data_IF_146590268500
#
_entry.id   IF_146590268500
#
_cell.length_a   1.000
_cell.length_b   1.000
_cell.length_c   1.000
_cell.angle_alpha   90.00
_cell.angle_beta   90.00
_cell.angle_gamma   90.00
#
_symmetry.space_group_name_H-M   'P 1'
#
loop_
_entity.id
_entity.type
_entity.pdbx_description
1 polymer ?
#
# COMPACT_ATOMS: atom_id res chain seq x y z
N UNK A 1 -12.26 -59.18 -5.27
CA UNK A 1 -12.72 -58.79 -4.25
C UNK A 1 -11.16 -58.91 -3.52
N UNK A 2 -10.84 -59.36 -3.61
CA UNK A 2 -8.91 -59.37 -2.66
C UNK A 2 -8.29 -58.51 -3.58
N UNK A 3 -7.93 -58.50 -4.40
CA UNK A 3 -7.47 -57.45 -5.37
C UNK A 3 -7.33 -56.03 -4.91
N UNK A 4 -8.90 -55.63 -4.86
CA UNK A 4 -8.80 -54.30 -4.39
C UNK A 4 -8.66 -53.50 -3.14
N UNK A 5 -8.68 -55.12 -2.33
CA UNK A 5 -8.17 -54.57 -0.82
C UNK A 5 -6.53 -54.11 -0.72
N UNK A 6 -5.92 -54.80 -1.14
CA UNK A 6 -4.39 -54.94 -2.04
C UNK A 6 -3.56 -53.52 -2.34
N UNK A 7 -4.51 -53.09 -3.11
CA UNK A 7 -4.31 -51.72 -4.17
C UNK A 7 -4.62 -50.34 -3.08
N UNK A 8 -5.84 -50.88 -2.14
CA UNK A 8 -6.19 -49.59 -1.27
C UNK A 8 -5.17 -49.76 -0.31
N UNK A 9 -4.45 -50.91 0.42
CA UNK A 9 -3.80 -51.26 0.90
C UNK A 9 -2.24 -50.18 0.67
N UNK A 10 -2.03 -50.37 -0.47
CA UNK A 10 -1.20 -49.73 -1.04
C UNK A 10 -0.72 -48.44 -1.34
N UNK A 11 -2.24 -47.98 -1.94
CA UNK A 11 -1.73 -46.49 -1.72
C UNK A 11 -1.63 -46.23 -0.14
N UNK A 12 -2.36 -46.33 0.94
CA UNK A 12 -1.96 -45.66 2.36
C UNK A 12 -1.07 -45.79 2.86
N UNK A 13 -0.09 -46.74 2.41
CA UNK A 13 1.46 -46.85 2.89
C UNK A 13 2.01 -45.93 1.33
N UNK A 14 2.10 -45.87 0.88
CA UNK A 14 2.73 -44.77 -0.04
C UNK A 14 2.37 -43.42 0.45
N UNK A 15 0.71 -43.10 0.87
CA UNK A 15 0.74 -41.26 1.49
C UNK A 15 1.47 -41.66 2.71
N UNK A 16 1.61 -42.59 3.45
CA UNK A 16 1.95 -42.48 5.25
C UNK A 16 3.41 -42.86 4.79
N UNK A 17 4.08 -42.97 3.75
CA UNK A 17 5.81 -42.50 3.43
C UNK A 17 5.61 -41.19 2.90
N UNK A 18 5.07 -40.65 2.34
CA UNK A 18 4.93 -39.41 1.59
C UNK A 18 4.93 -38.00 2.88
N UNK A 19 4.04 -39.00 3.43
CA UNK A 19 4.14 -37.51 5.11
C UNK A 19 4.82 -37.94 5.93
N UNK A 20 6.05 -39.36 6.43
CA UNK A 20 7.08 -39.19 6.61
C UNK A 20 8.01 -38.71 6.24
N UNK A 21 8.55 -38.38 4.91
CA UNK A 21 9.20 -37.65 4.21
C UNK A 21 9.29 -36.23 4.49
N UNK A 22 8.13 -36.10 4.22
CA UNK A 22 7.54 -34.20 4.16
C UNK A 22 8.08 -33.94 5.84
N UNK A 23 7.61 -34.64 6.75
CA UNK A 23 7.96 -34.61 7.93
C UNK A 23 9.23 -34.24 8.41
N UNK A 24 10.31 -35.18 8.26
CA UNK A 24 11.65 -35.42 7.86
C UNK A 24 12.01 -34.46 7.25
N UNK A 25 11.88 -33.79 6.25
CA UNK A 25 12.27 -33.08 5.23
C UNK A 25 12.11 -31.47 6.26
N UNK A 26 11.07 -31.13 6.31
CA UNK A 26 10.53 -29.88 7.19
C UNK A 26 11.53 -30.12 8.94
N UNK A 27 11.53 -31.32 9.08
CA UNK A 27 12.61 -31.23 10.30
C UNK A 27 14.29 -31.12 10.24
N UNK A 28 14.37 -31.75 9.23
CA UNK A 28 16.00 -31.22 8.90
C UNK A 28 15.92 -29.28 8.43
N UNK A 29 15.16 -28.82 8.18
CA UNK A 29 15.21 -27.43 7.25
C UNK A 29 15.15 -26.56 8.58
N UNK A 30 14.39 -27.17 9.68
CA UNK A 30 14.56 -26.55 10.72
C UNK A 30 15.82 -26.37 11.67
N UNK A 31 15.98 -27.80 11.37
CA UNK A 31 17.71 -28.10 11.95
C UNK A 31 18.66 -26.74 11.14
N UNK A 32 18.61 -26.69 10.09
CA UNK A 32 19.47 -26.08 9.10
C UNK A 32 19.20 -24.98 9.70
N UNK A 33 18.28 -24.52 10.27
CA UNK A 33 17.78 -23.27 10.43
C UNK A 33 18.23 -22.36 12.14
N UNK A 34 18.32 -23.71 12.62
CA UNK A 34 18.44 -23.03 13.89
C UNK A 34 20.19 -23.67 14.16
N UNK A 35 21.26 -24.15 13.65
CA UNK A 35 22.36 -24.29 13.18
C UNK A 35 22.80 -23.02 12.48
N UNK A 36 22.06 -22.25 11.23
CA UNK A 36 22.49 -21.29 11.07
C UNK A 36 22.11 -19.97 11.95
N UNK A 37 21.21 -20.01 12.50
CA UNK A 37 21.08 -18.96 14.14
C UNK A 37 22.39 -19.40 15.02
N UNK A 38 22.50 -20.32 15.60
CA UNK A 38 23.56 -20.79 16.33
C UNK A 38 24.93 -20.57 16.11
N UNK A 39 25.28 -20.53 14.92
CA UNK A 39 26.50 -20.25 14.12
C UNK A 39 26.54 -18.55 13.82
N UNK A 40 25.37 -17.95 14.00
CA UNK A 40 25.56 -16.21 14.05
C UNK A 40 26.16 -16.18 15.43
N UNK A 41 24.91 -16.52 16.10
CA UNK A 41 25.02 -16.53 17.35
C UNK A 41 26.27 -16.55 18.44
N UNK A 42 27.19 -17.82 17.70
CA UNK A 42 28.51 -18.26 18.03
C UNK A 42 29.53 -17.28 17.11
N UNK A 43 29.19 -17.06 15.85
CA UNK A 43 30.23 -16.12 15.40
C UNK A 43 30.08 -14.69 16.12
N UNK A 44 29.16 -14.28 16.87
CA UNK A 44 29.15 -13.19 17.57
C UNK A 44 29.13 -12.97 18.97
N UNK A 45 29.19 -14.34 19.39
CA UNK A 45 30.10 -14.65 21.35
C UNK A 45 31.64 -15.10 20.89
N UNK A 46 32.33 -15.59 19.73
CA UNK A 46 33.50 -15.78 19.60
C UNK A 46 34.58 -14.27 19.19
N UNK A 47 33.74 -12.86 18.57
CA UNK A 47 34.49 -11.60 18.87
C UNK A 47 34.16 -10.95 19.57
N UNK A 48 33.50 -11.57 20.69
CA UNK A 48 33.36 -10.77 22.36
C UNK A 48 34.89 -11.18 23.56
N UNK A 49 35.32 -12.05 22.85
CA UNK A 49 36.42 -12.81 23.21
C UNK A 49 38.22 -11.67 23.60
N UNK A 50 37.92 -10.64 22.69
CA UNK A 50 39.16 -9.60 22.23
C UNK A 50 39.37 -8.24 22.63
N UNK A 51 38.74 -8.08 23.94
CA UNK A 51 39.27 -6.84 24.96
C UNK A 51 39.71 -5.61 23.80
N UNK A 52 38.07 -5.02 23.66
CA UNK A 52 38.08 -4.14 23.32
C UNK A 52 36.40 -3.16 22.69
N UNK A 53 36.11 -1.46 23.53
CA UNK A 53 34.84 -1.08 23.88
C UNK A 53 33.52 -1.53 23.29
N UNK A 54 32.22 -1.85 23.44
CA UNK A 54 31.23 -1.70 22.87
C UNK A 54 30.43 -0.47 22.72
N UNK A 55 30.51 0.00 21.88
CA UNK A 55 29.33 1.18 21.23
C UNK A 55 29.61 1.69 19.91
N UNK A 56 30.65 0.91 18.76
CA UNK A 56 30.83 1.47 17.54
C UNK A 56 30.63 0.12 16.27
N UNK A 57 29.93 -0.57 16.36
CA UNK A 57 30.07 -1.83 15.58
C UNK A 57 28.42 -1.66 15.38
N UNK A 58 27.59 -1.25 16.32
CA UNK A 58 25.94 -1.45 15.49
C UNK A 58 25.83 -0.15 14.74
N UNK A 59 26.40 0.91 15.29
CA UNK A 59 26.33 1.88 14.44
C UNK A 59 27.65 1.79 12.73
N UNK A 60 28.42 1.33 12.70
CA UNK A 60 28.64 1.22 11.35
C UNK A 60 28.24 0.24 10.29
N UNK A 61 26.84 -0.56 10.44
CA UNK A 61 26.48 -1.74 9.48
C UNK A 61 25.34 -0.58 9.31
N UNK A 62 24.64 -0.04 10.06
CA UNK A 62 23.50 1.41 9.79
C UNK A 62 23.83 2.56 9.33
N UNK A 63 25.00 2.77 9.54
CA UNK A 63 25.73 3.70 8.57
C UNK A 63 26.28 3.56 7.60
N UNK A 64 26.73 2.25 7.08
CA UNK A 64 27.28 2.05 6.26
C UNK A 64 25.88 1.95 5.07
N UNK A 65 24.57 1.19 5.34
CA UNK A 65 23.38 1.49 4.95
C UNK A 65 23.20 2.56 4.51
N UNK A 66 23.06 3.91 5.65
CA UNK A 66 22.69 5.04 5.50
C UNK A 66 23.63 6.00 4.40
N UNK A 67 24.61 5.38 4.52
CA UNK A 67 25.76 6.43 3.76
C UNK A 67 25.66 5.92 2.36
N UNK A 68 25.31 4.53 1.84
CA UNK A 68 25.17 4.05 0.35
C UNK A 68 24.03 4.46 -0.04
N UNK A 69 23.20 4.37 0.93
CA UNK A 69 21.61 5.26 0.50
C UNK A 69 21.58 7.14 0.40
N UNK A 70 22.14 7.21 1.40
CA UNK A 70 22.35 9.05 1.35
C UNK A 70 23.59 9.07 0.23
N UNK A 71 24.59 8.31 -0.27
CA UNK A 71 25.26 8.70 -1.73
C UNK A 71 24.40 8.90 -3.11
N UNK A 72 23.66 7.77 -2.55
CA UNK A 72 22.96 7.42 -4.33
C UNK A 72 21.78 8.25 -4.07
N UNK A 73 21.17 9.46 -3.04
CA UNK A 73 20.37 10.08 -2.99
C UNK A 73 20.86 11.36 -3.66
N UNK A 74 21.89 11.71 -3.44
CA UNK A 74 22.71 12.90 -3.26
C UNK A 74 23.26 12.58 -4.52
N UNK A 75 23.81 11.94 -5.22
CA UNK A 75 23.99 11.87 -6.54
C UNK A 75 23.04 11.62 -7.54
N UNK A 76 21.44 11.42 -7.01
CA UNK A 76 20.28 11.57 -7.79
C UNK A 76 20.14 13.07 -7.67
N UNK A 77 20.11 13.95 -6.51
CA UNK A 77 19.55 14.64 -6.44
C UNK A 77 20.38 15.79 -7.61
N UNK A 78 21.55 15.54 -8.19
CA UNK A 78 22.46 16.52 -8.64
C UNK A 78 22.23 15.65 -10.00
N UNK A 79 21.35 14.53 -10.62
CA UNK A 79 21.45 14.11 -11.70
C UNK A 79 19.77 14.41 -12.22
N UNK A 80 18.62 14.95 -11.51
CA UNK A 80 17.15 15.63 -11.34
C UNK A 80 17.43 16.68 -11.56
N UNK A 81 18.38 17.65 -11.07
CA UNK A 81 18.88 19.08 -11.46
C UNK A 81 19.23 19.49 -13.00
N UNK A 82 19.78 17.56 -13.66
CA UNK A 82 19.86 18.30 -15.07
C UNK A 82 18.89 17.58 -15.84
N UNK A 83 18.13 16.49 -15.63
CA UNK A 83 16.56 16.02 -16.06
C UNK A 83 15.61 17.33 -16.20
N UNK A 84 15.26 17.97 -15.06
CA UNK A 84 14.37 19.40 -15.09
C UNK A 84 14.33 20.36 -16.57
N UNK A 85 15.50 20.03 -17.47
CA UNK A 85 15.46 20.88 -18.72
C UNK A 85 14.98 20.10 -19.81
N UNK A 86 14.77 18.46 -19.57
CA UNK A 86 14.10 17.81 -20.63
C UNK A 86 12.25 17.37 -20.41
N UNK A 87 11.98 17.43 -19.45
CA UNK A 87 10.46 17.81 -18.84
C UNK A 87 9.64 18.76 -19.77
N UNK A 88 10.37 19.50 -19.97
CA UNK A 88 9.85 20.76 -20.99
C UNK A 88 8.82 20.57 -22.58
N UNK A 89 9.74 19.72 -22.85
CA UNK A 89 9.05 19.11 -23.99
C UNK A 89 8.16 18.30 -24.39
N UNK A 90 8.13 17.22 -23.17
CA UNK A 90 6.66 16.68 -23.17
C UNK A 90 5.24 17.79 -23.11
N UNK A 91 5.49 19.11 -22.43
CA UNK A 91 4.16 19.39 -21.74
C UNK A 91 3.94 20.33 -23.03
N UNK A 92 4.84 20.89 -24.32
CA UNK A 92 4.64 21.26 -25.57
C UNK A 92 3.42 20.18 -26.49
N UNK A 93 3.67 18.95 -26.71
CA UNK A 93 2.74 18.37 -27.28
C UNK A 93 1.22 18.18 -26.76
N UNK A 94 0.73 19.24 -25.61
CA UNK A 94 -0.92 18.87 -25.05
C UNK A 94 -1.57 20.23 -24.76
N UNK A 95 -1.28 21.11 -25.79
CA UNK A 95 -2.00 22.24 -26.00
C UNK A 95 -2.63 22.85 -27.06
N UNK A 96 -2.62 22.02 -28.04
CA UNK A 96 -3.09 22.36 -29.45
C UNK A 96 -4.58 20.91 -29.25
N UNK A 97 -5.15 19.99 -28.66
CA UNK A 97 -6.33 19.66 -28.86
C UNK A 97 -7.52 20.00 -28.45
N UNK A 98 -7.81 21.17 -29.00
CA UNK A 98 -9.32 21.60 -29.19
C UNK A 98 -10.21 21.03 -28.46
N UNK A 99 -10.47 21.12 -27.01
CA UNK A 99 -11.07 20.43 -26.11
C UNK A 99 -12.73 21.09 -26.40
N UNK A 100 -12.79 19.87 -27.49
CA UNK A 100 -14.58 20.13 -27.21
C UNK A 100 -14.96 20.28 -25.83
N UNK A 101 -15.77 20.89 -25.17
CA UNK A 101 -16.68 21.25 -24.02
C UNK A 101 -16.63 19.72 -23.96
N UNK A 102 -16.22 19.02 -23.44
CA UNK A 102 -17.08 17.43 -23.08
C UNK A 102 -18.17 17.44 -21.98
N UNK A 103 -19.44 17.67 -22.24
CA UNK A 103 -20.47 18.20 -21.19
C UNK A 103 -20.32 16.76 -19.99
N UNK A 104 -20.24 17.01 -18.85
CA UNK A 104 -19.82 16.15 -17.72
C UNK A 104 -21.03 14.84 -17.81
N UNK A 105 -21.30 14.04 -19.10
CA UNK A 105 -21.64 12.60 -19.10
C UNK A 105 -20.50 11.46 -18.46
N UNK A 106 -21.59 11.17 -17.65
CA UNK A 106 -20.69 9.35 -16.73
C UNK A 106 -20.03 8.79 -17.69
N UNK A 107 -18.52 8.41 -17.79
CA UNK A 107 -18.54 7.65 -18.58
C UNK A 107 -19.02 6.16 -18.82
N UNK A 108 -19.41 5.97 -17.29
CA UNK A 108 -20.41 4.96 -17.12
C UNK A 108 -21.79 5.01 -16.80
N UNK A 109 -22.64 4.15 -16.70
CA UNK A 109 -24.09 3.89 -16.14
C UNK A 109 -24.15 3.38 -15.11
N UNK A 110 -25.06 3.59 -14.36
CA UNK A 110 -25.20 2.37 -13.24
C UNK A 110 -25.50 0.48 -13.99
N UNK A 111 -25.21 -0.22 -13.65
CA UNK A 111 -25.60 -1.28 -14.20
C UNK A 111 -24.93 -2.35 -13.11
N UNK A 112 -26.60 -2.63 -12.40
CA UNK A 112 -26.84 -3.76 -11.41
C UNK A 112 -26.27 -5.01 -11.58
N UNK A 113 -25.57 -5.30 -12.52
CA UNK A 113 -25.61 -6.93 -12.95
C UNK A 113 -23.53 -6.76 -13.04
N UNK A 114 -22.98 -5.53 -13.19
CA UNK A 114 -21.81 -5.51 -13.50
C UNK A 114 -21.73 -5.57 -11.63
N UNK A 115 -22.61 -4.79 -10.64
CA UNK A 115 -22.21 -4.31 -9.26
C UNK A 115 -22.37 -5.68 -8.70
N UNK A 116 -22.88 -6.66 -8.81
CA UNK A 116 -23.52 -7.61 -8.43
C UNK A 116 -22.23 -8.65 -8.46
N UNK A 117 -21.63 -8.67 -9.95
CA UNK A 117 -20.59 -9.62 -10.26
C UNK A 117 -19.29 -9.07 -9.50
N UNK A 118 -19.22 -7.39 -8.84
CA UNK A 118 -18.17 -7.24 -8.63
C UNK A 118 -18.13 -7.41 -7.22
N UNK A 119 -19.21 -7.30 -6.67
CA UNK A 119 -19.41 -8.02 -5.24
C UNK A 119 -19.15 -9.10 -4.84
N UNK A 120 -19.49 -10.06 -5.80
CA UNK A 120 -18.90 -11.53 -5.37
C UNK A 120 -17.64 -11.75 -5.46
N UNK A 121 -16.69 -11.09 -6.40
CA UNK A 121 -15.40 -10.86 -6.21
C UNK A 121 -14.73 -10.49 -5.57
N UNK A 122 -15.58 -9.45 -4.86
CA UNK A 122 -14.86 -8.67 -3.62
C UNK A 122 -14.75 -9.55 -1.97
N UNK A 123 -16.18 -10.17 -2.09
CA UNK A 123 -16.80 -10.80 -0.86
C UNK A 123 -15.98 -12.17 -0.51
N UNK A 124 -15.60 -12.87 -1.84
CA UNK A 124 -14.55 -14.27 -2.35
C UNK A 124 -13.06 -13.89 -1.97
N UNK A 125 -12.96 -12.38 -1.93
CA UNK A 125 -11.36 -11.88 -1.49
C UNK A 125 -11.58 -11.27 0.12
N UNK A 126 -12.75 -11.46 0.61
CA UNK A 126 -12.82 -11.06 1.95
C UNK A 126 -12.86 -12.35 2.44
N UNK A 127 -13.51 -13.06 2.31
CA UNK A 127 -13.94 -14.87 3.04
C UNK A 127 -12.39 -15.57 2.86
N UNK A 128 -12.21 -15.29 1.66
CA UNK A 128 -10.36 -15.90 1.90
C UNK A 128 -9.14 -14.85 2.51
N UNK A 129 -9.76 -13.92 3.19
CA UNK A 129 -8.25 -13.00 4.35
C UNK A 129 -9.01 -12.26 5.41
N UNK A 130 -10.02 -11.20 5.40
CA UNK A 130 -10.00 -10.35 6.71
C UNK A 130 -10.95 -11.11 7.48
N UNK A 131 -11.84 -11.56 6.92
CA UNK A 131 -13.16 -12.51 7.57
C UNK A 131 -12.38 -13.52 8.41
N UNK A 132 -11.78 -13.97 7.93
CA UNK A 132 -10.68 -15.23 8.56
C UNK A 132 -10.09 -14.88 10.03
N UNK A 133 -9.97 -13.99 10.11
CA UNK A 133 -9.57 -12.67 11.47
C UNK A 133 -10.14 -12.91 12.60
N UNK A 134 -10.39 -13.34 13.51
CA UNK A 134 -11.17 -12.70 14.83
C UNK A 134 -10.49 -11.48 14.92
N UNK A 135 -10.65 -10.28 15.21
CA UNK A 135 -10.15 -8.79 15.19
C UNK A 135 -11.17 -8.44 16.44
N UNK A 136 -10.85 -7.46 17.20
CA UNK A 136 -11.36 -6.54 18.39
C UNK A 136 -12.22 -6.37 17.37
N UNK A 137 -13.67 -5.63 18.03
CA UNK A 137 -14.34 -4.18 17.05
C UNK A 137 -13.76 -3.10 17.01
N UNK A 138 -13.03 -2.73 17.61
CA UNK A 138 -12.03 -1.06 17.84
C UNK A 138 -11.25 -1.57 16.24
N UNK A 139 -10.83 -2.14 15.68
CA UNK A 139 -9.75 -3.01 14.80
C UNK A 139 -10.91 -3.41 13.70
N UNK A 140 -12.06 -3.17 13.47
CA UNK A 140 -12.67 -4.32 12.30
C UNK A 140 -13.00 -3.00 10.94
N UNK A 141 -13.07 -1.67 11.41
CA UNK A 141 -13.28 -0.65 10.23
C UNK A 141 -11.75 -1.05 9.40
N UNK A 142 -11.87 -0.51 8.04
CA UNK A 142 -10.45 -0.20 7.81
C UNK A 142 -10.07 1.44 8.00
N UNK A 143 -10.59 1.96 7.74
CA UNK A 143 -10.46 3.26 8.31
C UNK A 143 -11.10 3.04 9.65
N UNK A 144 -10.39 3.87 11.25
CA UNK A 144 -10.80 4.21 11.95
C UNK A 144 -11.27 5.49 12.37
N UNK A 145 -10.88 6.09 13.79
CA UNK A 145 -11.47 7.25 13.96
C UNK A 145 -10.69 7.99 14.08
N UNK A 146 -10.62 9.49 13.90
CA UNK A 146 -9.80 10.87 14.09
C UNK A 146 -9.11 10.74 15.75
N UNK A 147 -8.45 10.71 15.55
CA UNK A 147 -7.60 11.39 16.76
C UNK A 147 -6.50 12.34 17.22
N UNK A 148 -6.83 13.41 17.84
CA UNK A 148 -6.35 14.20 18.28
C UNK A 148 -4.91 14.06 18.53
N UNK A 149 -3.93 15.80 18.36
CA UNK A 149 -2.87 15.77 18.24
C UNK A 149 -2.05 14.91 20.04
N UNK A 150 -2.85 15.47 21.26
CA UNK A 150 -2.31 14.73 22.31
C UNK A 150 -2.81 13.53 22.32
N UNK A 151 -3.21 12.74 21.88
CA UNK A 151 -3.74 11.15 21.82
C UNK A 151 -2.80 10.59 21.01
N UNK A 152 -2.13 11.14 19.62
CA UNK A 152 -1.26 10.88 18.54
C UNK A 152 -0.11 11.31 19.31
N UNK A 153 0.57 12.26 20.39
CA UNK A 153 1.45 12.09 20.56
C UNK A 153 1.87 10.89 22.24
N UNK A 154 0.40 10.46 22.70
CA UNK A 154 0.75 9.21 23.72
C UNK A 154 0.79 8.16 23.05
N UNK A 155 0.38 7.76 22.02
CA UNK A 155 0.61 6.53 21.57
C UNK A 155 1.92 7.01 20.52
N UNK A 156 2.64 7.43 20.32
CA UNK A 156 3.91 7.25 19.55
C UNK A 156 4.77 7.14 20.73
N UNK A 157 4.37 7.72 21.98
CA UNK A 157 5.47 7.86 23.29
C UNK A 157 5.99 9.91 22.84
N UNK A 158 5.34 10.05 22.13
CA UNK A 158 6.20 11.70 22.02
C UNK A 158 5.98 12.08 23.51
N UNK A 159 6.93 12.44 24.27
CA UNK A 159 7.12 13.03 25.36
C UNK A 159 7.97 14.54 25.96
N UNK A 160 8.60 14.79 25.21
CA UNK A 160 9.33 16.57 24.79
C UNK A 160 8.74 17.34 24.21
N UNK A 161 8.93 18.34 24.88
CA UNK A 161 7.88 19.13 24.84
C UNK A 161 8.70 19.63 23.16
N UNK A 162 9.60 20.08 23.02
CA UNK A 162 10.41 20.49 21.34
C UNK A 162 9.88 19.63 20.27
N UNK A 163 9.74 18.02 20.72
CA UNK A 163 9.36 17.02 19.46
C UNK A 163 8.08 17.30 19.31
N UNK A 164 7.17 17.56 20.69
CA UNK A 164 5.93 17.64 20.00
C UNK A 164 5.81 18.84 19.96
N UNK A 165 6.27 20.42 19.65
CA UNK A 165 6.09 21.33 18.68
C UNK A 165 6.41 20.82 17.07
N UNK A 166 7.53 20.29 16.77
CA UNK A 166 8.19 19.63 15.84
C UNK A 166 6.96 19.10 14.89
N UNK A 167 6.62 17.94 15.61
CA UNK A 167 5.29 17.07 15.07
C UNK A 167 4.01 17.96 15.04
N UNK A 168 3.85 19.02 15.66
CA UNK A 168 2.71 19.99 15.41
C UNK A 168 2.62 20.48 14.00
N UNK A 169 3.82 21.19 13.69
CA UNK A 169 3.75 21.61 12.65
C UNK A 169 3.74 21.09 11.16
N UNK A 170 3.78 19.41 11.76
CA UNK A 170 3.93 18.47 10.52
C UNK A 170 2.57 17.98 10.56
N UNK A 171 1.85 18.12 11.93
CA UNK A 171 0.26 17.04 11.81
C UNK A 171 -0.53 17.34 13.09
N UNK A 172 -1.47 17.78 12.46
CA UNK A 172 -2.54 18.48 14.05
C UNK A 172 -3.11 17.32 14.58
N UNK A 173 -3.48 16.13 13.57
CA UNK A 173 -4.34 15.35 14.43
C UNK A 173 -4.03 13.58 13.40
N UNK A 174 -4.81 12.77 13.74
CA UNK A 174 -4.14 11.57 13.06
C UNK A 174 -4.97 10.76 12.72
N UNK A 175 -5.92 9.87 11.18
CA UNK A 175 -6.72 8.89 11.25
C UNK A 175 -6.33 7.47 11.13
N UNK A 176 -7.18 6.52 12.20
CA UNK A 176 -6.47 5.35 12.71
C UNK A 176 -6.48 4.54 10.77
N UNK A 177 -5.47 3.60 10.97
CA UNK A 177 -5.67 2.75 9.34
C UNK A 177 -5.63 1.18 10.09
N UNK A 178 -6.43 0.28 9.57
CA UNK A 178 -6.19 -1.14 10.24
C UNK A 178 -4.96 -1.70 9.50
N UNK A 179 -4.25 -2.51 10.63
CA UNK A 179 -3.55 -3.51 10.06
C UNK A 179 -3.52 -4.52 10.16
N UNK A 180 -3.75 -4.69 8.52
CA UNK A 180 -3.78 -5.95 7.78
C UNK A 180 -2.96 -6.47 6.70
N UNK A 181 -1.76 -5.55 6.62
CA UNK A 181 -1.03 -5.87 5.29
C UNK A 181 -1.43 -4.92 3.92
N UNK A 182 -2.61 -4.60 4.16
CA UNK A 182 -3.40 -3.09 2.96
C UNK A 182 -2.78 -2.04 3.83
N UNK A 183 -2.50 -1.54 4.98
CA UNK A 183 -2.79 -0.51 5.66
C UNK A 183 -1.64 0.30 4.90
N UNK A 184 -0.52 0.35 4.31
CA UNK A 184 -0.09 1.32 3.16
C UNK A 184 -1.03 1.98 2.38
N UNK A 185 -1.31 0.81 1.42
CA UNK A 185 -2.55 1.20 0.40
C UNK A 185 -3.69 1.97 1.09
N UNK A 186 -4.35 1.66 1.98
CA UNK A 186 -5.49 2.07 3.14
C UNK A 186 -4.68 3.88 3.37
N UNK A 187 -3.81 4.03 3.78
CA UNK A 187 -3.53 5.50 4.45
C UNK A 187 -3.16 6.25 2.93
N UNK A 188 -2.23 5.85 1.86
CA UNK A 188 -2.20 6.61 0.89
C UNK A 188 -3.18 6.44 -0.15
N UNK A 189 -4.02 5.61 -0.50
CA UNK A 189 -5.36 5.52 -1.21
C UNK A 189 -6.01 6.61 -0.33
N UNK A 190 -6.70 6.43 0.75
CA UNK A 190 -7.72 7.51 0.93
C UNK A 190 -7.33 8.92 0.54
N UNK A 191 -6.00 9.17 1.05
CA UNK A 191 -4.89 10.78 0.99
C UNK A 191 -5.62 11.05 -0.25
N UNK A 192 -5.24 10.01 -1.32
CA UNK A 192 -5.18 10.21 -2.51
C UNK A 192 -6.22 10.73 -3.38
N UNK A 193 -7.30 9.52 -2.82
CA UNK A 193 -8.69 9.85 -3.21
C UNK A 193 -9.52 11.22 -2.46
N UNK A 194 -9.04 11.54 -1.58
CA UNK A 194 -9.35 12.80 -1.14
C UNK A 194 -9.05 14.13 -2.20
N UNK A 195 -7.45 14.09 -2.78
CA UNK A 195 -7.04 15.33 -3.32
C UNK A 195 -8.32 14.76 -4.79
N UNK A 196 -7.92 13.77 -5.33
CA UNK A 196 -9.03 13.18 -6.87
C UNK A 196 -10.01 14.25 -6.39
N UNK A 197 -10.80 13.96 -5.45
CA UNK A 197 -12.05 14.11 -5.62
C UNK A 197 -12.79 15.63 -4.65
N UNK A 198 -11.21 16.08 -4.35
CA UNK A 198 -12.01 18.05 -3.71
C UNK A 198 -10.75 18.62 -3.75
N UNK A 199 -9.48 18.41 -4.57
CA UNK A 199 -8.50 19.25 -5.13
C UNK A 199 -8.54 19.35 -6.51
N UNK A 200 -8.20 18.17 -7.14
CA UNK A 200 -8.82 18.46 -8.54
C UNK A 200 -9.69 18.87 -8.90
N UNK A 201 -9.42 19.67 -10.18
CA UNK A 201 -10.58 20.40 -10.76
C UNK A 201 -11.18 19.25 -12.02
N UNK A 202 -12.09 19.79 -12.74
CA UNK A 202 -13.14 18.89 -13.53
C UNK A 202 -12.30 18.07 -14.50
N UNK A 203 -11.72 18.58 -15.22
CA UNK A 203 -10.71 18.59 -16.81
C UNK A 203 -9.58 17.68 -15.92
N UNK A 204 -9.21 17.99 -14.69
CA UNK A 204 -8.23 16.86 -13.81
C UNK A 204 -8.47 15.69 -13.69
N UNK A 205 -9.31 15.80 -13.45
CA UNK A 205 -10.12 14.23 -12.92
C UNK A 205 -10.25 13.47 -14.60
N UNK A 206 -11.23 14.04 -15.13
CA UNK A 206 -11.49 13.65 -16.16
C UNK A 206 -9.94 13.28 -17.34
N UNK A 207 -9.22 14.07 -17.29
CA UNK A 207 -7.70 13.60 -17.57
C UNK A 207 -7.27 12.72 -17.13
N UNK A 208 -7.48 12.32 -15.65
CA UNK A 208 -6.90 11.20 -14.68
C UNK A 208 -7.46 9.89 -15.17
N UNK A 209 -8.96 10.07 -15.12
CA UNK A 209 -9.71 9.00 -15.60
C UNK A 209 -9.32 8.04 -17.03
N UNK A 210 -8.99 9.49 -18.02
CA UNK A 210 -8.67 8.90 -19.56
C UNK A 210 -7.48 8.38 -19.24
N UNK A 211 -6.56 8.87 -18.71
CA UNK A 211 -5.17 8.36 -18.81
C UNK A 211 -5.26 6.95 -18.06
N UNK A 212 -6.25 6.82 -17.26
CA UNK A 212 -5.99 5.31 -16.30
C UNK A 212 -6.33 4.49 -17.13
N UNK A 213 -7.84 4.73 -17.91
CA UNK A 213 -8.48 3.79 -18.59
C UNK A 213 -8.04 3.61 -20.20
N UNK A 214 -7.61 4.59 -20.58
CA UNK A 214 -7.59 4.47 -22.13
C UNK A 214 -6.26 4.05 -22.69
N UNK A 215 -5.25 5.20 -22.07
CA UNK A 215 -3.60 5.92 -21.90
C UNK A 215 -2.80 4.26 -21.69
N UNK A 216 -3.07 4.14 -20.59
CA UNK A 216 -2.56 3.37 -19.54
C UNK A 216 -3.07 1.55 -19.95
N UNK A 217 -4.46 1.89 -19.68
CA UNK A 217 -5.20 0.60 -19.63
C UNK A 217 -5.08 0.00 -18.27
N UNK A 218 -5.04 0.63 -17.37
CA UNK A 218 -4.12 0.04 -15.41
C UNK A 218 -5.23 -1.45 -15.65
N UNK A 219 -4.67 -2.61 -15.41
CA UNK A 219 -5.04 -3.70 -14.83
C UNK A 219 -5.66 -3.80 -13.21
N UNK A 220 -6.32 -4.04 -12.80
CA UNK A 220 -7.64 -4.58 -11.71
C UNK A 220 -6.92 -5.99 -11.25
N UNK A 221 -5.53 -6.36 -11.12
CA UNK A 221 -5.35 -8.12 -10.67
C UNK A 221 -4.77 -8.00 -9.73
N UNK A 222 -5.13 -8.93 -8.75
CA UNK A 222 -5.12 -9.28 -7.43
C UNK A 222 -4.65 -10.79 -7.21
N UNK A 223 -3.95 -11.27 -6.52
CA UNK A 223 -3.82 -12.54 -6.32
C UNK A 223 -3.88 -12.57 -4.64
N UNK A 224 -4.11 -13.78 -4.09
CA UNK A 224 -4.34 -14.48 -2.81
C UNK A 224 -2.88 -14.54 -2.28
N UNK A 225 -2.51 -15.18 -1.47
CA UNK A 225 -1.06 -15.56 -0.76
C UNK A 225 -1.07 -16.81 -1.40
N UNK A 226 -1.95 -17.79 -1.63
CA UNK A 226 -1.66 -19.13 -2.64
C UNK A 226 -1.39 -18.76 -4.18
N UNK A 227 -1.30 -17.86 -4.05
CA UNK A 227 -1.12 -17.12 -5.83
C UNK A 227 -2.37 -17.45 -6.54
N UNK A 228 -3.35 -17.66 -6.23
CA UNK A 228 -4.76 -17.61 -7.14
C UNK A 228 -5.04 -16.42 -7.23
N UNK A 229 -5.12 -16.21 -8.77
CA UNK A 229 -5.56 -15.19 -9.35
C UNK A 229 -6.87 -15.09 -9.01
N UNK A 230 -7.76 -13.86 -8.56
CA UNK A 230 -9.29 -13.69 -8.12
C UNK A 230 -9.92 -13.20 -9.40
N UNK A 231 -9.53 -12.71 -10.04
CA UNK A 231 -10.34 -12.16 -10.99
C UNK A 231 -9.70 -12.41 -12.80
N UNK A 232 -9.27 -13.13 -12.88
CA UNK A 232 -9.10 -13.74 -14.36
C UNK A 232 -10.45 -13.29 -15.48
N UNK A 233 -9.94 -12.60 -16.25
CA UNK A 233 -11.11 -11.80 -17.21
C UNK A 233 -11.92 -10.94 -16.54
N UNK A 234 -11.93 -11.06 -15.19
CA UNK A 234 -12.93 -9.56 -15.12
C UNK A 234 -12.26 -8.36 -14.61
N UNK A 235 -11.29 -8.33 -14.99
CA UNK A 235 -10.45 -7.11 -14.59
C UNK A 235 -11.64 -5.58 -15.38
N UNK A 236 -12.17 -6.11 -16.67
CA UNK A 236 -12.86 -4.89 -17.05
C UNK A 236 -13.81 -4.64 -16.32
N UNK A 237 -14.88 -5.19 -15.40
CA UNK A 237 -16.00 -5.38 -14.90
C UNK A 237 -14.99 -4.60 -13.58
N UNK A 238 -14.44 -5.07 -12.60
CA UNK A 238 -13.48 -4.07 -11.45
C UNK A 238 -13.25 -2.70 -12.07
N UNK A 239 -12.74 -2.53 -12.91
CA UNK A 239 -12.05 -1.57 -13.59
C UNK A 239 -13.39 -0.41 -13.61
N UNK A 240 -13.78 -0.59 -14.46
CA UNK A 240 -15.91 0.00 -14.96
C UNK A 240 -16.30 0.74 -13.52
N UNK A 241 -16.27 -0.52 -12.57
CA UNK A 241 -17.14 -0.58 -11.15
C UNK A 241 -16.28 0.45 -10.82
N UNK A 242 -15.11 0.67 -10.41
CA UNK A 242 -14.23 1.58 -9.52
C UNK A 242 -15.09 2.59 -9.83
N UNK A 243 -14.19 2.91 -11.62
CA UNK A 243 -14.31 4.49 -11.78
C UNK A 243 -15.35 4.67 -11.90
N UNK A 244 -17.03 3.87 -12.09
CA UNK A 244 -18.52 4.54 -12.13
C UNK A 244 -18.21 5.27 -10.86
N UNK A 245 -18.21 4.42 -9.43
CA UNK A 245 -18.16 4.63 -7.76
C UNK A 245 -17.50 6.42 -8.12
N UNK A 246 -16.19 6.45 -8.37
CA UNK A 246 -15.70 7.31 -8.11
C UNK A 246 -16.60 8.77 -9.01
N UNK A 247 -16.91 8.52 -10.59
CA UNK A 247 -18.07 9.86 -10.77
C UNK A 247 -18.87 9.87 -9.99
N UNK A 248 -19.51 8.62 -9.41
CA UNK A 248 -20.82 9.14 -8.52
C UNK A 248 -20.43 9.98 -7.33
N UNK A 249 -19.58 9.55 -6.65
CA UNK A 249 -18.74 10.83 -5.82
C UNK A 249 -18.41 12.42 -5.97
N UNK A 250 -17.24 12.32 -7.48
CA UNK A 250 -17.57 13.23 -7.62
C UNK A 250 -18.43 14.37 -8.38
N UNK A 251 -19.86 13.67 -8.74
CA UNK A 251 -21.04 13.93 -8.61
C UNK A 251 -21.91 15.11 -7.80
N UNK A 252 -21.66 14.66 -6.63
CA UNK A 252 -22.26 15.09 -5.45
C UNK A 252 -21.73 16.75 -5.62
N UNK A 253 -22.33 17.62 -5.38
CA UNK A 253 -22.26 19.44 -5.46
C UNK A 253 -21.45 19.57 -3.61
N UNK A 254 -22.74 19.33 -2.87
CA UNK A 254 -22.23 19.82 -1.67
C UNK A 254 -20.63 19.09 -1.24
N UNK A 255 -19.88 19.66 -0.85
CA UNK A 255 -17.96 18.84 -0.26
C UNK A 255 -18.63 17.76 0.84
N UNK A 256 -18.95 18.67 1.87
CA UNK A 256 -18.92 17.96 3.29
C UNK A 256 -19.93 16.28 3.03
N UNK A 257 -20.83 16.53 2.38
CA UNK A 257 -21.37 15.57 2.05
C UNK A 257 -21.02 14.34 1.18
N UNK A 258 -19.63 14.53 0.08
CA UNK A 258 -18.92 14.10 -0.51
C UNK A 258 -17.74 13.53 0.02
N UNK A 259 -17.18 14.27 1.48
CA UNK A 259 -16.60 14.09 2.60
C UNK A 259 -16.76 12.85 2.76
N UNK A 260 -18.20 12.80 3.72
CA UNK A 260 -18.73 11.97 4.71
C UNK A 260 -18.80 10.82 3.76
N UNK A 261 -19.76 10.80 2.40
CA UNK A 261 -19.46 9.64 1.96
C UNK A 261 -18.32 8.60 1.10
N UNK A 262 -17.36 9.44 0.69
CA UNK A 262 -15.68 8.92 1.11
C UNK A 262 -15.56 8.60 1.73
N UNK A 263 -15.95 8.67 3.10
CA UNK A 263 -14.92 8.58 4.56
C UNK A 263 -15.94 6.94 4.71
N UNK A 264 -17.11 7.01 4.45
CA UNK A 264 -18.18 5.75 5.06
C UNK A 264 -17.85 4.73 3.94
N UNK A 265 -17.80 4.91 2.45
CA UNK A 265 -17.44 3.84 1.96
C UNK A 265 -16.37 3.28 2.12
N UNK A 266 -14.98 3.98 2.10
CA UNK A 266 -13.44 3.25 2.71
C UNK A 266 -13.24 2.61 3.81
N UNK A 267 -14.41 2.93 4.69
CA UNK A 267 -14.63 2.98 6.26
C UNK A 267 -15.21 1.36 6.17
N UNK A 268 -16.29 1.17 5.61
CA UNK A 268 -16.97 0.24 5.49
C UNK A 268 -16.35 -1.18 5.50
N UNK A 269 -16.51 -1.84 6.13
CA UNK A 269 -15.53 -3.70 5.91
C UNK A 269 -16.32 -4.38 5.62
N UNK A 270 -17.84 -4.50 5.44
CA UNK A 270 -18.87 -5.52 5.13
C UNK A 270 -20.03 -4.29 4.24
N UNK A 271 -21.11 -5.55 3.90
CA UNK A 271 -22.40 -3.97 3.76
C UNK A 271 -22.49 -3.95 5.45
N UNK A 272 -22.56 -2.90 4.88
CA UNK A 272 -23.45 -2.06 6.14
C UNK A 272 -25.04 -1.80 5.81
N UNK A 273 -25.12 -0.97 4.76
CA UNK A 273 -26.56 -0.99 4.38
C UNK A 273 -26.87 -0.79 2.66
N UNK A 274 -27.29 -0.48 1.98
CA UNK A 274 -27.72 -0.84 0.18
C UNK A 274 -26.47 0.34 0.28
N UNK A 275 -26.32 1.42 0.97
CA UNK A 275 -25.36 2.86 0.15
C UNK A 275 -24.09 1.80 -0.08
N UNK A 276 -23.49 1.36 1.39
CA UNK A 276 -22.24 0.99 1.89
C UNK A 276 -22.14 -0.49 1.43
N UNK A 277 -22.07 -1.29 0.48
CA UNK A 277 -21.25 -2.84 0.13
C UNK A 277 -20.08 -2.83 0.42
N UNK A 278 -19.25 -2.31 1.06
CA UNK A 278 -18.33 -2.67 1.40
C UNK A 278 -17.09 -2.91 0.24
N UNK A 279 -17.59 -2.74 -0.75
CA UNK A 279 -16.42 -3.17 -2.11
C UNK A 279 -15.48 -2.45 -2.39
N UNK A 280 -15.80 -0.83 -2.25
CA UNK A 280 -15.18 0.56 -2.56
C UNK A 280 -14.23 0.33 -1.90
N UNK A 281 -13.55 0.19 -0.88
CA UNK A 281 -12.20 -0.07 -0.01
C UNK A 281 -11.76 -1.52 -0.70
N UNK A 282 -12.03 -2.74 -1.02
CA UNK A 282 -11.82 -3.54 -1.89
C UNK A 282 -11.07 -3.40 -3.04
N UNK A 283 -11.72 -2.27 -4.34
CA UNK A 283 -11.49 -1.96 -5.66
C UNK A 283 -10.55 -0.89 -5.11
N UNK A 284 -10.44 0.04 -4.57
CA UNK A 284 -9.44 1.15 -4.03
C UNK A 284 -8.11 0.10 -4.10
N UNK A 285 -7.84 -0.99 -2.88
CA UNK A 285 -6.71 -1.22 -2.52
C UNK A 285 -6.26 -2.18 -3.79
N UNK A 286 -7.56 -2.83 -4.86
CA UNK A 286 -6.76 -3.25 -5.82
C UNK A 286 -6.37 -2.52 -6.91
N UNK A 287 -6.93 -1.54 -7.06
CA UNK A 287 -6.80 0.08 -7.88
C UNK A 287 -4.78 0.25 -7.69
N UNK A 288 -4.79 0.88 -6.32
CA UNK A 288 -3.81 1.42 -5.60
C UNK A 288 -2.43 0.37 -5.62
N UNK A 289 -2.95 -1.13 -5.07
CA UNK A 289 -1.45 -2.27 -5.95
C UNK A 289 -1.12 -2.34 -7.39
N UNK A 290 -2.15 -2.35 -8.14
CA UNK A 290 -1.90 -2.17 -9.86
C UNK A 290 -1.19 -0.64 -10.04
N UNK A 291 -1.59 0.59 -9.45
CA UNK A 291 -0.80 1.53 -10.28
C UNK A 291 0.77 1.95 -9.07
N UNK A 292 0.90 1.36 -8.10
CA UNK A 292 2.11 0.80 -7.61
C UNK A 292 2.75 0.27 -8.76
N UNK A 293 2.32 -0.96 -9.00
CA UNK A 293 3.24 -1.55 -9.81
C UNK A 293 3.71 -0.57 -11.25
N UNK A 294 2.66 -0.15 -11.80
CA UNK A 294 2.77 0.67 -13.23
C UNK A 294 3.77 1.60 -12.76
N UNK A 295 4.12 2.32 -11.48
CA UNK A 295 4.39 3.61 -11.33
C UNK A 295 6.06 3.15 -11.11
N UNK A 296 6.05 2.17 -10.54
CA UNK A 296 7.76 1.22 -10.21
C UNK A 296 8.24 0.83 -11.62
N UNK A 297 7.81 0.04 -12.46
CA UNK A 297 7.42 -0.05 -13.77
C UNK A 297 8.56 1.42 -14.65
N UNK A 298 7.95 2.36 -14.62
CA UNK A 298 8.76 3.79 -14.93
C UNK A 298 9.66 4.06 -13.74
N UNK A 299 10.33 3.86 -12.70
CA UNK A 299 11.49 3.94 -12.29
C UNK A 299 13.03 3.00 -12.85
N UNK A 300 13.37 4.18 -12.24
CA UNK A 300 15.29 3.52 -12.47
C UNK A 300 15.27 2.68 -11.45
N UNK A 301 15.17 2.59 -10.48
CA UNK A 301 15.34 1.99 -9.31
C UNK A 301 14.38 0.70 -9.49
N UNK A 302 13.60 0.38 -10.30
CA UNK A 302 12.44 -0.87 -10.16
C UNK A 302 13.24 -2.27 -10.08
N UNK A 303 14.63 -2.85 -10.20
CA UNK A 303 15.28 -3.56 -10.11
C UNK A 303 15.94 -4.03 -8.65
N UNK A 304 15.76 -2.83 -7.55
CA UNK A 304 16.31 -2.92 -6.45
C UNK A 304 14.63 -3.49 -5.48
N UNK A 305 13.94 -3.66 -5.96
CA UNK A 305 12.45 -4.23 -5.30
C UNK A 305 12.40 -5.79 -5.83
N UNK A 306 12.88 -6.07 -4.70
CA UNK A 306 13.32 -7.95 -4.75
C UNK A 306 12.07 -8.44 -4.77
N UNK A 307 10.85 -8.03 -4.46
CA UNK A 307 9.56 -8.64 -4.25
C UNK A 307 8.54 -8.12 -4.99
N UNK A 308 8.74 -7.24 -6.17
CA UNK A 308 7.77 -6.56 -7.07
C UNK A 308 6.53 -7.45 -6.69
N UNK A 309 6.28 -8.97 -7.21
CA UNK A 309 5.49 -9.55 -6.67
C UNK A 309 4.80 -9.42 -5.64
N UNK A 310 4.96 -8.98 -4.80
CA UNK A 310 4.10 -8.79 -3.38
C UNK A 310 3.08 -7.54 -3.80
N UNK A 311 3.19 -7.03 -4.53
CA UNK A 311 2.26 -5.49 -4.64
C UNK A 311 1.04 -5.80 -5.63
N UNK A 312 0.57 -7.23 -6.19
CA UNK A 312 -0.57 -7.94 -6.13
C UNK A 312 -0.57 -8.71 -5.36
N UNK A 313 -0.21 -9.59 -4.61
CA UNK A 313 -1.27 -10.10 -3.23
C UNK A 313 -1.11 -9.60 -2.01
N UNK A 314 -2.64 -9.84 -2.34
CA UNK A 314 -3.51 -9.20 -0.99
C UNK A 314 -3.06 -9.36 0.67
N UNK A 315 -2.87 -8.45 0.95
CA UNK A 315 -2.72 -8.52 2.38
C UNK A 315 -0.98 -8.91 2.60
N UNK A 316 -0.18 -8.24 1.30
CA UNK A 316 1.25 -8.88 1.49
C UNK A 316 1.76 -7.53 1.45
N UNK A 317 2.92 -7.04 2.06
CA UNK A 317 3.74 -5.76 2.32
C UNK A 317 4.60 -6.19 1.20
N UNK A 318 5.50 -5.10 0.53
CA UNK A 318 6.54 -4.56 -0.53
C UNK A 318 7.92 -4.00 1.13
N UNK A 319 8.65 -5.42 0.90
CA UNK A 319 9.80 -5.01 1.66
C UNK A 319 10.71 -3.60 1.45
N UNK A 320 10.63 -3.08 0.32
CA UNK A 320 11.41 -1.93 -0.41
C UNK A 320 10.05 -1.12 -0.59
N UNK A 321 9.08 -0.81 0.44
CA UNK A 321 7.93 0.40 -0.21
C UNK A 321 8.16 1.96 0.18
N UNK A 322 9.62 1.90 0.24
CA UNK A 322 10.05 3.61 0.13
C UNK A 322 10.09 3.91 -1.56
N UNK A 323 10.86 2.72 -2.50
CA UNK A 323 10.80 2.91 -4.15
C UNK A 323 9.70 2.86 -4.46
N UNK A 324 8.76 2.55 -4.25
CA UNK A 324 7.53 2.37 -4.48
C UNK A 324 6.71 3.60 -4.55
N UNK A 325 6.38 4.32 -2.71
CA UNK A 325 6.28 5.60 -2.53
C UNK A 325 6.91 6.24 -3.55
N UNK A 326 8.11 6.42 -3.46
CA UNK A 326 8.96 7.45 -4.57
C UNK A 326 8.10 7.55 -6.34
N UNK A 327 8.44 6.25 -6.59
CA UNK A 327 7.65 6.24 -7.75
C UNK A 327 5.96 6.61 -8.29
N UNK A 328 5.11 6.56 -6.81
CA UNK A 328 4.36 6.95 -6.88
C UNK A 328 3.62 8.44 -7.00
N UNK A 329 4.59 9.39 -5.98
CA UNK A 329 5.31 10.65 -5.79
C UNK A 329 5.53 11.38 -7.07
N UNK A 330 6.25 10.47 -7.97
CA UNK A 330 6.58 10.65 -9.13
C UNK A 330 5.57 10.49 -10.55
N UNK A 331 4.98 9.82 -10.26
CA UNK A 331 4.16 9.17 -11.00
C UNK A 331 2.61 10.23 -11.32
N UNK A 332 2.15 10.38 -10.14
CA UNK A 332 1.16 11.06 -9.45
C UNK A 332 1.37 12.79 -9.44
N UNK A 333 2.59 13.31 -9.53
CA UNK A 333 3.12 14.42 -8.66
C UNK A 333 2.52 14.56 -7.37
N UNK A 334 2.86 13.97 -6.78
CA UNK A 334 2.19 14.19 -5.27
C UNK A 334 3.46 14.56 -4.46
N UNK A 335 3.57 14.95 -3.23
CA UNK A 335 4.26 15.37 -2.11
C UNK A 335 4.02 14.50 -0.96
N UNK A 336 4.55 13.39 -0.82
CA UNK A 336 4.89 12.50 0.23
C UNK A 336 6.16 12.46 1.65
N UNK A 337 5.02 12.77 2.74
CA UNK A 337 5.96 13.02 3.55
C UNK A 337 5.73 11.66 4.47
N UNK A 338 6.84 10.96 4.58
CA UNK A 338 6.66 10.03 5.98
C UNK A 338 7.40 10.31 7.27
N UNK A 339 6.66 9.95 8.30
CA UNK A 339 7.17 10.28 10.00
C UNK A 339 6.94 9.12 10.44
N UNK A 340 8.60 8.35 10.29
CA UNK A 340 8.98 7.28 11.26
C UNK A 340 9.46 7.82 12.64
N UNK A 341 8.63 6.90 13.58
CA UNK A 341 8.48 6.99 15.30
C UNK A 341 9.53 5.97 15.55
N UNK A 342 10.39 6.70 16.24
CA UNK A 342 11.52 5.67 16.96
C UNK A 342 11.93 6.19 18.54
N UNK A 343 11.32 5.41 19.41
CA UNK A 343 10.95 5.87 20.85
C UNK A 343 11.39 7.17 21.55
N UNK A 344 10.26 8.04 21.66
CA UNK A 344 10.34 9.53 22.20
C UNK A 344 10.23 10.21 20.96
N UNK A 345 11.07 10.29 19.54
CA UNK A 345 11.53 11.25 18.57
C UNK A 345 10.92 10.50 17.02
N UNK A 346 10.81 10.99 15.84
CA UNK A 346 10.93 10.87 14.45
C UNK A 346 11.70 11.71 13.94
N UNK A 347 11.99 10.40 12.83
CA UNK A 347 12.49 10.73 11.34
C UNK A 347 12.01 11.28 10.31
N UNK A 348 12.05 12.04 9.87
CA UNK A 348 11.05 12.47 8.48
C UNK A 348 11.85 12.39 7.30
N UNK A 349 10.97 11.49 6.09
CA UNK A 349 11.54 11.32 4.54
C UNK A 349 10.66 11.81 4.44
N UNK A 350 11.13 12.49 3.00
CA UNK A 350 9.82 13.37 1.99
C UNK A 350 10.45 13.31 0.51
N UNK A 351 9.30 12.55 -0.34
CA UNK A 351 9.52 12.64 -1.71
C UNK A 351 8.29 13.60 -2.69
N UNK A 352 8.78 13.72 -3.37
CA UNK A 352 8.03 14.62 -4.96
C UNK A 352 8.74 16.47 -4.29
N UNK A 353 8.07 17.21 -5.32
CA UNK A 353 8.01 18.09 -4.64
C UNK A 353 7.19 18.97 -4.06
N UNK A 354 7.67 20.05 -3.34
CA UNK A 354 7.24 20.72 -2.00
C UNK A 354 5.45 21.08 -2.70
N UNK A 355 5.09 21.89 -4.18
CA UNK A 355 4.03 22.75 -4.51
C UNK A 355 2.94 22.09 -4.99
N UNK A 356 2.64 20.74 -4.86
CA UNK A 356 1.91 19.88 -5.52
C UNK A 356 1.15 19.60 -4.16
N UNK A 357 -0.05 18.57 -4.45
CA UNK A 357 -1.10 18.02 -2.63
C UNK A 357 -0.18 16.90 -2.47
N UNK A 358 -0.42 17.19 -1.30
CA UNK A 358 0.40 16.58 -0.44
C UNK A 358 -0.09 15.52 0.59
N UNK A 359 0.58 13.99 1.28
CA UNK A 359 -0.29 12.81 1.61
C UNK A 359 1.23 12.99 3.01
N UNK A 360 0.70 12.49 4.16
CA UNK A 360 1.33 12.17 5.31
C UNK A 360 0.90 11.21 5.70
N UNK A 361 2.49 10.51 5.56
CA UNK A 361 1.70 8.93 6.64
C UNK A 361 2.65 8.72 7.49
N UNK A 362 2.48 8.44 9.00
CA UNK A 362 2.66 8.17 10.19
C UNK A 362 2.87 6.89 10.09
N UNK A 363 4.37 6.01 10.34
CA UNK A 363 4.92 5.14 10.04
C UNK A 363 5.41 4.47 11.81
N UNK A 364 4.82 3.44 11.80
CA UNK A 364 5.50 2.05 13.04
C UNK A 364 5.90 1.02 11.99
N UNK A 365 6.68 0.44 12.89
CA UNK A 365 7.32 -1.10 12.62
C UNK A 365 5.65 -1.59 11.33
N UNK A 366 5.70 -2.15 10.54
CA UNK A 366 4.60 -2.74 9.64
C UNK A 366 3.37 -2.45 9.79
N UNK A 367 3.71 -0.72 9.87
CA UNK A 367 2.06 -0.31 10.01
C UNK A 367 2.14 1.44 9.16
N UNK A 368 0.79 1.94 9.28
CA UNK A 368 0.96 2.93 7.98
C UNK A 368 -0.44 3.44 8.93
N UNK A 369 -0.39 4.50 9.13
CA UNK A 369 -1.55 5.80 9.65
C UNK A 369 -1.79 7.03 8.75
N UNK A 370 -2.61 7.56 8.55
CA UNK A 370 -2.84 8.94 8.25
C UNK A 370 -2.45 10.22 8.60
N UNK A 371 -1.80 10.78 8.17
CA UNK A 371 -1.61 12.06 9.07
C UNK A 371 -2.36 13.03 8.89
N UNK A 372 -2.92 13.99 9.54
CA UNK A 372 -3.78 14.99 8.95
C UNK A 372 -2.72 16.34 9.16
N UNK A 373 -2.60 17.34 8.32
CA UNK A 373 -2.13 18.43 7.85
C UNK A 373 -2.74 19.59 9.10
N UNK A 374 -1.41 20.49 9.63
CA UNK A 374 -2.06 21.47 10.52
C UNK A 374 -3.22 22.37 9.36
N UNK A 375 -4.26 22.65 9.80
CA UNK A 375 -4.95 24.05 9.19
C UNK A 375 -4.23 25.45 9.12
#
# INVERSE_FOLDING_TARGET
>A
MLNLLFYGLGIIIIILLGFSLCKHYLNQKKKEFEQNNKSYNDQVLEEESDNCQPNEIKSFQIQTFQKAFNQNIYQFKKNTSQISQKSQQSSKIFQNSSILSIKNIPLFSADDKRTEQVQQIINYLYDKSCRKRNIEEKFKYFLGHFIDFQNLCKEYNIKKLEIKQKLKQLCSSYLNVRGDGNCFYTAFGYQFLEILLFKYKNDEFQNFIKTILFEIKLPFQINLIDQTNINQNQDEQLRKEFIFRLEKLKSIQNVDTRRKMLYNAYKAHEKEDEEYDGCFYGLSTIFFRNISIHALDQNELKNMVTDRENLLIWETECNNNEIVIQSLSNFLKLYIQLIFFTNESFQMREYGTTNVHKIILLIRPGHYNIGIAPE
#
